data_IF_954622036906
#
_entry.id   IF_954622036906
#
_cell.length_a   1.000
_cell.length_b   1.000
_cell.length_c   1.000
_cell.angle_alpha   90.00
_cell.angle_beta   90.00
_cell.angle_gamma   90.00
#
_symmetry.space_group_name_H-M   'P 1'
#
loop_
_entity.id
_entity.type
_entity.pdbx_description
1 polymer ?
2 polymer ?
3 non-polymer ?
4 non-polymer ?
5 water ?
#
# COMPACT_ATOMS: atom_id res chain seq x y z
N UNK A 3 -10.96 12.10 -5.42
CA UNK A 3 -10.15 12.41 -6.64
C UNK A 3 -9.85 11.10 -7.36
N UNK A 4 -10.06 11.04 -8.69
CA UNK A 4 -9.80 9.74 -9.34
C UNK A 4 -8.29 9.45 -9.43
N UNK A 5 -7.46 10.44 -9.05
CA UNK A 5 -5.99 10.30 -9.07
C UNK A 5 -5.36 9.79 -7.78
N UNK A 6 -6.21 9.53 -6.78
CA UNK A 6 -5.78 8.99 -5.51
C UNK A 6 -6.62 7.76 -5.13
N UNK A 7 -5.97 6.77 -4.52
CA UNK A 7 -6.66 5.59 -3.98
C UNK A 7 -7.69 5.99 -2.92
N UNK A 8 -8.68 5.13 -2.67
CA UNK A 8 -9.68 5.56 -1.67
C UNK A 8 -9.13 5.52 -0.23
N UNK A 9 -9.81 6.19 0.71
CA UNK A 9 -9.38 6.21 2.13
C UNK A 9 -9.25 4.81 2.78
N UNK A 10 -8.47 4.71 3.85
CA UNK A 10 -8.48 3.48 4.64
C UNK A 10 -9.91 2.97 4.91
N UNK A 11 -10.15 1.70 4.65
CA UNK A 11 -11.48 1.12 4.88
C UNK A 11 -11.87 1.21 6.36
N UNK A 12 -10.85 1.14 7.22
CA UNK A 12 -11.11 0.99 8.63
C UNK A 12 -11.28 2.35 9.32
N UNK A 13 -10.43 3.32 9.04
CA UNK A 13 -10.49 4.60 9.79
C UNK A 13 -10.97 5.74 8.93
N UNK A 14 -11.10 5.48 7.62
CA UNK A 14 -11.42 6.51 6.62
C UNK A 14 -10.44 7.71 6.68
N UNK A 15 -9.18 7.42 7.01
CA UNK A 15 -8.13 8.44 7.12
C UNK A 15 -8.46 9.53 8.17
N UNK A 16 -9.16 9.19 9.24
CA UNK A 16 -9.41 10.18 10.29
C UNK A 16 -8.16 10.23 11.16
N UNK A 17 -7.40 11.32 11.05
CA UNK A 17 -6.14 11.41 11.79
C UNK A 17 -6.25 11.50 13.31
N UNK A 18 -7.45 11.79 13.83
CA UNK A 18 -7.69 11.82 15.28
C UNK A 18 -8.01 10.45 15.86
N UNK A 19 -8.06 9.46 14.99
CA UNK A 19 -8.46 8.12 15.36
C UNK A 19 -7.27 7.18 15.21
N UNK A 20 -7.13 6.25 16.15
CA UNK A 20 -6.16 5.15 16.06
C UNK A 20 -6.53 4.28 14.88
N UNK A 21 -5.54 3.70 14.23
CA UNK A 21 -5.84 2.70 13.21
C UNK A 21 -4.71 1.69 13.09
N UNK A 22 -5.01 0.44 13.40
CA UNK A 22 -4.02 -0.62 13.36
C UNK A 22 -3.89 -1.22 11.96
N UNK A 23 -4.72 -0.76 11.04
CA UNK A 23 -4.67 -1.27 9.67
C UNK A 23 -3.71 -0.43 8.85
N UNK A 24 -3.83 0.88 8.93
CA UNK A 24 -2.99 1.73 8.09
C UNK A 24 -1.89 2.43 8.85
N UNK A 25 -1.88 2.32 10.18
CA UNK A 25 -0.80 2.94 10.93
C UNK A 25 -0.19 1.82 11.78
N UNK A 26 0.42 2.09 12.93
CA UNK A 26 1.13 1.02 13.63
C UNK A 26 0.17 -0.09 14.04
N UNK A 27 0.51 -1.32 13.69
CA UNK A 27 -0.41 -2.45 13.90
C UNK A 27 -0.58 -2.84 15.38
N UNK A 28 0.33 -2.38 16.24
CA UNK A 28 0.28 -2.66 17.67
C UNK A 28 -0.46 -1.54 18.42
N UNK A 29 -0.03 -0.31 18.25
CA UNK A 29 -0.63 0.81 19.03
C UNK A 29 -1.66 1.62 18.25
N UNK A 30 -1.68 1.49 16.93
CA UNK A 30 -2.59 2.24 16.07
C UNK A 30 -2.19 3.70 15.84
N UNK A 31 -1.01 4.08 16.35
CA UNK A 31 -0.51 5.46 16.22
C UNK A 31 0.05 5.79 14.86
N UNK A 32 -0.14 7.05 14.45
CA UNK A 32 0.32 7.52 13.13
C UNK A 32 1.67 8.27 13.15
N UNK A 33 2.12 8.65 14.32
CA UNK A 33 3.35 9.46 14.37
C UNK A 33 4.58 8.64 14.02
N UNK A 34 5.66 9.35 13.67
CA UNK A 34 6.95 8.72 13.38
C UNK A 34 6.87 7.73 12.22
N UNK A 35 6.32 8.16 11.06
CA UNK A 35 6.29 7.26 9.91
C UNK A 35 7.66 6.70 9.50
N UNK A 36 8.68 7.56 9.63
CA UNK A 36 10.12 7.25 9.52
C UNK A 36 10.59 6.02 10.33
N UNK A 37 9.84 5.73 11.38
CA UNK A 37 10.19 4.70 12.36
C UNK A 37 9.25 3.50 12.32
N UNK A 38 8.43 3.42 11.26
CA UNK A 38 7.44 2.36 11.11
C UNK A 38 7.98 1.37 10.12
N UNK A 39 8.27 0.18 10.61
CA UNK A 39 8.82 -0.90 9.83
C UNK A 39 7.70 -1.74 9.19
N UNK A 40 7.75 -1.95 7.88
CA UNK A 40 6.68 -2.70 7.20
C UNK A 40 7.04 -4.18 6.94
N UNK A 41 6.13 -5.08 7.31
CA UNK A 41 6.34 -6.50 7.13
C UNK A 41 6.36 -6.88 5.63
N UNK A 42 7.39 -7.62 5.21
CA UNK A 42 7.51 -8.05 3.81
C UNK A 42 6.35 -8.95 3.39
N UNK A 43 5.69 -9.58 4.36
CA UNK A 43 4.63 -10.53 4.05
C UNK A 43 3.21 -9.96 4.13
N UNK A 44 2.85 -9.30 5.24
CA UNK A 44 1.44 -8.87 5.42
C UNK A 44 1.25 -7.37 5.19
N UNK A 45 2.36 -6.68 4.97
CA UNK A 45 2.32 -5.24 4.73
C UNK A 45 1.79 -4.43 5.91
N UNK A 46 1.64 -5.04 7.09
CA UNK A 46 1.33 -4.21 8.26
C UNK A 46 2.59 -3.45 8.70
N UNK A 47 2.41 -2.27 9.30
CA UNK A 47 3.53 -1.44 9.71
C UNK A 47 3.62 -1.47 11.25
N UNK A 48 4.84 -1.35 11.77
CA UNK A 48 5.08 -1.46 13.22
C UNK A 48 6.06 -0.37 13.63
N UNK A 49 5.74 0.41 14.66
CA UNK A 49 6.79 1.29 15.22
C UNK A 49 7.92 0.42 15.77
N UNK A 50 9.17 0.78 15.49
CA UNK A 50 10.29 0.00 16.03
C UNK A 50 10.23 -0.01 17.57
N UNK A 51 9.67 1.04 18.16
CA UNK A 51 9.61 1.10 19.63
C UNK A 51 8.42 0.36 20.22
N UNK A 52 7.52 -0.10 19.36
CA UNK A 52 6.40 -0.95 19.81
C UNK A 52 6.75 -2.44 19.75
N UNK A 53 7.83 -2.80 19.05
CA UNK A 53 8.23 -4.20 18.98
C UNK A 53 8.78 -4.66 20.32
N UNK A 54 8.87 -5.98 20.48
CA UNK A 54 9.47 -6.61 21.66
C UNK A 54 10.54 -7.61 21.26
N UNK A 55 11.83 -7.32 21.53
CA UNK A 55 12.42 -6.13 22.14
C UNK A 55 12.32 -4.92 21.19
N UNK A 56 12.25 -3.71 21.76
CA UNK A 56 12.14 -2.55 20.89
C UNK A 56 13.46 -2.36 20.16
N UNK A 57 13.36 -1.84 18.94
CA UNK A 57 14.53 -1.50 18.16
C UNK A 57 14.76 0.00 18.28
N UNK A 58 16.02 0.39 18.35
CA UNK A 58 16.36 1.79 18.48
C UNK A 58 16.52 2.48 17.11
N UNK A 59 16.67 1.68 16.04
CA UNK A 59 16.72 2.20 14.69
C UNK A 59 16.16 1.13 13.76
N UNK A 60 15.73 1.53 12.56
CA UNK A 60 15.23 0.55 11.58
C UNK A 60 16.40 -0.27 11.02
N UNK A 61 16.12 -1.51 10.59
CA UNK A 61 17.24 -2.28 10.04
C UNK A 61 17.74 -1.62 8.77
N UNK A 62 18.99 -1.90 8.43
CA UNK A 62 19.46 -1.41 7.15
C UNK A 62 18.95 -2.33 6.03
N UNK A 63 18.71 -3.61 6.31
CA UNK A 63 18.28 -4.57 5.26
C UNK A 63 16.76 -4.44 4.95
N UNK A 64 16.38 -4.64 3.68
CA UNK A 64 14.98 -4.43 3.25
C UNK A 64 14.02 -5.50 3.71
N UNK A 65 14.54 -6.68 4.00
CA UNK A 65 13.72 -7.81 4.28
C UNK A 65 13.44 -7.90 5.79
N UNK A 66 12.18 -7.68 6.18
CA UNK A 66 11.80 -7.83 7.59
C UNK A 66 10.40 -8.48 7.72
N UNK A 67 10.25 -9.40 8.67
CA UNK A 67 8.98 -10.05 8.93
C UNK A 67 8.53 -9.79 10.35
N UNK A 68 7.25 -9.50 10.49
CA UNK A 68 6.68 -9.10 11.75
C UNK A 68 6.48 -10.30 12.66
N UNK A 69 6.18 -10.03 13.95
CA UNK A 69 5.86 -11.02 14.97
C UNK A 69 4.77 -12.01 14.55
N UNK A 70 3.79 -11.55 13.77
CA UNK A 70 2.68 -12.43 13.39
C UNK A 70 3.09 -13.37 12.26
N UNK A 71 4.00 -12.90 11.42
CA UNK A 71 4.39 -13.62 10.22
C UNK A 71 5.62 -14.51 10.36
N UNK A 72 6.49 -14.20 11.32
CA UNK A 72 7.76 -14.94 11.52
C UNK A 72 7.65 -16.46 11.46
N UNK B 5 -23.05 -0.54 0.31
CA UNK B 5 -22.38 -1.02 -0.93
C UNK B 5 -23.29 -1.90 -1.79
N UNK B 6 -24.50 -1.41 -2.05
CA UNK B 6 -25.35 -1.99 -3.09
C UNK B 6 -24.57 -1.94 -4.43
N UNK B 7 -23.60 -1.02 -4.51
CA UNK B 7 -22.61 -0.99 -5.60
C UNK B 7 -22.93 0.05 -6.66
N UNK B 8 -22.07 0.17 -7.69
CA UNK B 8 -20.82 -0.58 -7.87
C UNK B 8 -19.73 0.01 -6.99
N UNK B 9 -18.61 -0.69 -6.82
CA UNK B 9 -17.52 -0.13 -6.04
C UNK B 9 -16.86 1.02 -6.82
N UNK B 10 -16.76 0.87 -8.14
CA UNK B 10 -16.13 1.92 -8.95
C UNK B 10 -17.16 2.60 -9.84
N UNK B 11 -17.30 3.91 -9.65
CA UNK B 11 -18.21 4.73 -10.42
C UNK B 11 -17.81 4.79 -11.90
N UNK B 12 -16.51 4.67 -12.18
CA UNK B 12 -16.04 4.86 -13.56
C UNK B 12 -16.27 3.66 -14.48
N UNK B 13 -16.15 2.43 -13.97
CA UNK B 13 -16.30 1.24 -14.85
C UNK B 13 -17.51 0.42 -14.45
N UNK B 14 -18.15 0.82 -13.35
CA UNK B 14 -19.29 0.08 -12.75
C UNK B 14 -18.95 -1.38 -12.45
N UNK B 15 -17.68 -1.63 -12.09
CA UNK B 15 -17.15 -2.98 -11.84
C UNK B 15 -17.35 -4.00 -12.96
N UNK B 16 -17.47 -3.53 -14.21
CA UNK B 16 -17.54 -4.43 -15.38
C UNK B 16 -16.15 -5.05 -15.61
N UNK B 17 -16.05 -6.36 -15.38
CA UNK B 17 -14.79 -7.12 -15.48
C UNK B 17 -14.15 -7.00 -16.87
N UNK B 18 -14.96 -6.71 -17.87
CA UNK B 18 -14.46 -6.64 -19.24
C UNK B 18 -14.10 -5.25 -19.71
N UNK B 19 -14.31 -4.28 -18.85
CA UNK B 19 -14.01 -2.90 -19.19
C UNK B 19 -12.64 -2.59 -18.61
N UNK B 20 -11.79 -1.92 -19.39
CA UNK B 20 -10.54 -1.40 -18.85
C UNK B 20 -10.86 -0.29 -17.85
N UNK B 21 -10.13 -0.19 -16.75
CA UNK B 21 -10.36 0.97 -15.86
C UNK B 21 -9.11 1.44 -15.19
N UNK B 22 -8.63 2.63 -15.55
CA UNK B 22 -7.36 3.12 -14.98
C UNK B 22 -7.55 3.74 -13.60
N UNK B 23 -8.79 3.72 -13.11
CA UNK B 23 -9.07 4.27 -11.78
C UNK B 23 -8.92 3.18 -10.70
N UNK B 24 -9.59 2.04 -10.87
CA UNK B 24 -9.57 0.98 -9.89
C UNK B 24 -8.62 -0.16 -10.24
N UNK B 25 -8.06 -0.16 -11.43
CA UNK B 25 -7.14 -1.27 -11.78
C UNK B 25 -5.80 -0.63 -12.12
N UNK B 26 -4.93 -1.28 -12.89
CA UNK B 26 -3.67 -0.64 -13.26
C UNK B 26 -3.91 0.76 -13.84
N UNK B 27 -3.22 1.74 -13.27
CA UNK B 27 -3.41 3.12 -13.66
C UNK B 27 -2.88 3.44 -15.10
N UNK B 28 -1.99 2.60 -15.59
CA UNK B 28 -1.44 2.76 -16.92
C UNK B 28 -2.24 2.00 -17.98
N UNK B 29 -2.57 0.75 -17.74
CA UNK B 29 -3.22 -0.03 -18.81
C UNK B 29 -4.70 -0.24 -18.57
N UNK B 30 -5.15 -0.03 -17.33
CA UNK B 30 -6.53 -0.35 -16.97
C UNK B 30 -6.88 -1.80 -16.76
N UNK B 31 -5.88 -2.69 -16.76
CA UNK B 31 -6.10 -4.12 -16.66
C UNK B 31 -6.08 -4.58 -15.20
N UNK B 32 -6.84 -5.62 -14.89
CA UNK B 32 -7.04 -6.09 -13.50
C UNK B 32 -6.23 -7.33 -13.17
N UNK B 33 -5.58 -7.90 -14.17
CA UNK B 33 -4.80 -9.12 -14.03
C UNK B 33 -3.61 -8.92 -13.09
N UNK B 34 -3.10 -10.03 -12.54
CA UNK B 34 -1.82 -10.05 -11.84
C UNK B 34 -1.73 -9.01 -10.72
N UNK B 35 -2.71 -9.00 -9.79
CA UNK B 35 -2.67 -8.05 -8.71
C UNK B 35 -1.40 -8.23 -7.84
N UNK B 36 -0.80 -9.42 -7.90
CA UNK B 36 0.47 -9.76 -7.24
C UNK B 36 1.65 -8.97 -7.83
N UNK B 37 1.43 -8.39 -9.01
CA UNK B 37 2.44 -7.59 -9.67
C UNK B 37 2.01 -6.13 -9.84
N UNK B 38 0.93 -5.72 -9.17
CA UNK B 38 0.52 -4.34 -9.20
C UNK B 38 1.08 -3.68 -7.96
N UNK B 39 2.03 -2.78 -8.16
CA UNK B 39 2.60 -2.01 -7.08
C UNK B 39 1.62 -0.93 -6.68
N UNK B 40 1.48 -0.72 -5.37
CA UNK B 40 0.66 0.39 -4.86
C UNK B 40 1.55 1.56 -4.44
N UNK B 41 1.25 2.75 -4.94
CA UNK B 41 2.06 3.94 -4.67
C UNK B 41 1.92 4.37 -3.23
N UNK B 42 3.05 4.48 -2.56
CA UNK B 42 3.03 4.88 -1.15
C UNK B 42 2.68 6.34 -0.91
N UNK B 43 2.46 7.11 -1.97
CA UNK B 43 1.90 8.46 -1.81
C UNK B 43 0.41 8.51 -2.18
N UNK B 44 0.06 8.07 -3.39
CA UNK B 44 -1.30 8.26 -3.90
C UNK B 44 -2.17 7.00 -3.88
N UNK B 45 -1.53 5.87 -3.56
CA UNK B 45 -2.19 4.57 -3.44
C UNK B 45 -2.93 4.12 -4.73
N UNK B 46 -2.46 4.59 -5.89
CA UNK B 46 -2.89 4.02 -7.18
C UNK B 46 -2.03 2.80 -7.49
N UNK B 47 -2.55 1.90 -8.32
CA UNK B 47 -1.88 0.65 -8.66
C UNK B 47 -1.20 0.68 -10.02
N UNK B 48 -0.04 0.03 -10.13
CA UNK B 48 0.70 0.01 -11.41
C UNK B 48 1.29 -1.34 -11.65
N UNK B 49 1.01 -2.00 -12.78
CA UNK B 49 1.74 -3.27 -13.04
C UNK B 49 3.23 -2.96 -13.15
N UNK B 50 4.05 -3.86 -12.62
CA UNK B 50 5.50 -3.67 -12.77
C UNK B 50 5.90 -3.58 -14.23
N UNK B 51 5.24 -4.37 -15.08
CA UNK B 51 5.54 -4.38 -16.47
C UNK B 51 4.96 -3.23 -17.29
N UNK B 52 4.14 -2.38 -16.67
CA UNK B 52 3.58 -1.24 -17.37
C UNK B 52 4.42 0.02 -17.18
N UNK B 53 5.28 0.02 -16.17
CA UNK B 53 6.13 1.18 -15.87
C UNK B 53 7.17 1.44 -16.98
N UNK B 54 7.69 2.66 -17.01
CA UNK B 54 8.72 3.06 -17.95
C UNK B 54 9.85 3.67 -17.13
N UNK B 55 10.93 2.88 -16.88
CA UNK B 55 11.18 1.54 -17.40
C UNK B 55 10.42 0.47 -16.64
N UNK B 56 10.09 -0.62 -17.32
CA UNK B 56 9.43 -1.71 -16.66
C UNK B 56 10.39 -2.50 -15.78
N UNK B 57 9.88 -2.98 -14.66
CA UNK B 57 10.63 -3.73 -13.69
C UNK B 57 10.42 -5.20 -13.93
N UNK B 58 11.50 -5.98 -13.85
CA UNK B 58 11.44 -7.42 -14.06
C UNK B 58 10.78 -8.11 -12.87
N UNK B 59 10.88 -7.50 -11.71
CA UNK B 59 10.40 -8.15 -10.51
C UNK B 59 9.92 -7.07 -9.59
N UNK B 60 9.09 -7.42 -8.61
CA UNK B 60 8.62 -6.49 -7.58
C UNK B 60 9.83 -6.02 -6.78
N UNK B 61 9.98 -4.69 -6.55
CA UNK B 61 11.19 -4.26 -5.86
C UNK B 61 11.17 -4.77 -4.43
N UNK B 62 12.34 -4.83 -3.81
CA UNK B 62 12.41 -5.28 -2.42
C UNK B 62 12.45 -4.09 -1.44
N UNK B 63 12.63 -2.87 -1.95
CA UNK B 63 12.59 -1.67 -1.09
C UNK B 63 11.26 -1.56 -0.35
N UNK B 64 11.29 -1.11 0.91
CA UNK B 64 10.04 -1.01 1.71
C UNK B 64 8.97 -0.07 1.15
N UNK B 65 9.39 0.98 0.46
CA UNK B 65 8.47 1.99 -0.07
C UNK B 65 8.70 2.21 -1.56
N UNK B 66 7.61 2.43 -2.29
CA UNK B 66 7.67 2.66 -3.73
C UNK B 66 6.73 3.82 -4.07
N UNK B 67 7.21 4.73 -4.93
CA UNK B 67 6.43 5.90 -5.34
C UNK B 67 6.30 5.96 -6.85
N UNK B 68 5.08 6.17 -7.32
CA UNK B 68 4.78 6.06 -8.72
C UNK B 68 5.41 7.21 -9.55
N UNK B 69 5.35 7.11 -10.89
CA UNK B 69 5.97 8.15 -11.76
C UNK B 69 5.28 9.49 -11.62
N UNK B 70 4.01 9.47 -11.25
CA UNK B 70 3.27 10.72 -11.09
C UNK B 70 3.68 11.43 -9.79
N UNK B 71 4.07 10.65 -8.79
CA UNK B 71 4.38 11.23 -7.48
C UNK B 71 5.84 11.60 -7.38
N UNK B 72 6.71 10.87 -8.09
CA UNK B 72 8.12 11.23 -8.20
C UNK B 72 8.28 12.44 -9.11
N UNK C 1 7.99 -3.21 -1.00
CA UNK C 1 6.91 -2.41 -1.67
C UNK C 1 5.63 -3.21 -1.55
N UNK C 2 4.50 -2.52 -1.45
CA UNK C 2 3.19 -3.18 -1.35
C UNK C 2 2.64 -3.52 -2.75
N UNK C 3 2.01 -4.69 -2.87
CA UNK C 3 1.24 -5.04 -4.06
C UNK C 3 -0.26 -5.10 -3.74
N UNK C 4 -1.07 -5.08 -4.79
CA UNK C 4 -2.52 -5.08 -4.60
C UNK C 4 -2.98 -6.39 -3.94
N UNK C 5 -2.36 -7.52 -4.29
CA UNK C 5 -2.57 -8.79 -3.56
C UNK C 5 -1.30 -9.29 -2.86
X LIG D 1 -6.71 3.34 8.74
X LIG E 1 3.13 1.74 17.66
X LIG F 1 3.53 -9.68 8.93
X LIG G 1 -2.53 -8.49 13.85
X LIG H 1 10.79 -4.85 3.72
X LIG I 1 -13.10 1.08 -12.17
X LIG J 1 -0.90 -2.34 -16.40
X LIG K 1 1.64 8.05 -6.76
X LIG L 1 -2.79 9.60 -13.21
#
# INVERSE_FOLDING_TARGET
GSAPEFGPSCKHCKDDVNRLCRVCACHLCGGRQDPDKQLMCDECDMAFHIYCLDPPLSSVPSEDEWYCPECR
GSAPEFGPSCKHCKDDVNRLCRVCACHLCGGRQDPDKQLMCDECDMAFHIYCLDPPLSSVPSEDEWYCPECR
ARTKQTA
ZN ZN
ZN ZN
ZN ZN
ZN ZN
MG MG
ZN ZN
ZN ZN
ZN ZN
ZN ZN
#
